data_IF_333946505945
#
_entry.id   IF_333946505945
#
_cell.length_a   1.000
_cell.length_b   1.000
_cell.length_c   1.000
_cell.angle_alpha   90.00
_cell.angle_beta   90.00
_cell.angle_gamma   90.00
#
_symmetry.space_group_name_H-M   'P 1'
#
loop_
_entity.id
_entity.type
_entity.pdbx_description
1 polymer ?
#
# COMPACT_ATOMS: atom_id res chain seq x y z
N UNK A 1 18.80 -17.30 18.36
CA UNK A 1 18.79 -17.59 16.90
C UNK A 1 18.61 -16.01 15.85
N UNK A 2 19.78 -16.37 14.87
CA UNK A 2 19.81 -14.75 14.13
C UNK A 2 18.56 -14.91 13.02
N UNK A 3 17.80 -14.48 13.01
CA UNK A 3 16.50 -13.99 12.29
C UNK A 3 17.40 -13.28 10.61
N UNK A 4 15.84 -13.83 9.84
CA UNK A 4 16.29 -12.66 8.71
C UNK A 4 18.22 -13.21 8.15
N UNK A 5 18.06 -14.65 7.43
CA UNK A 5 19.76 -14.68 7.39
C UNK A 5 19.56 -15.41 5.82
N UNK A 6 18.40 -15.41 5.53
CA UNK A 6 18.04 -15.37 3.97
C UNK A 6 17.08 -14.99 3.27
N UNK A 7 17.30 -13.95 3.01
CA UNK A 7 16.00 -13.18 2.51
C UNK A 7 15.57 -13.13 1.24
N UNK A 8 14.90 -13.36 0.71
CA UNK A 8 13.99 -13.71 -0.85
C UNK A 8 13.15 -12.11 -1.01
N UNK A 9 13.75 -11.10 -2.04
CA UNK A 9 12.68 -9.60 -1.70
C UNK A 9 12.18 -10.18 -3.71
N UNK A 10 11.17 -10.18 -3.24
CA UNK A 10 9.93 -10.41 -4.65
C UNK A 10 9.24 -8.64 -5.34
N UNK A 11 9.80 -8.44 -6.25
CA UNK A 11 9.89 -7.25 -7.12
C UNK A 11 10.41 -6.52 -7.87
N UNK A 12 10.59 -5.51 -8.71
CA UNK A 12 11.52 -5.17 -9.35
C UNK A 12 11.73 -3.77 -9.35
N UNK A 13 10.57 -3.16 -8.21
CA UNK A 13 11.03 -1.53 -7.99
C UNK A 13 11.85 -0.71 -7.26
N UNK A 14 12.11 0.58 -6.81
CA UNK A 14 12.44 0.48 -6.42
C UNK A 14 12.46 0.54 -4.70
N UNK A 15 11.64 0.25 -3.88
CA UNK A 15 11.28 -0.40 -2.55
C UNK A 15 12.66 -1.58 -2.34
N UNK A 16 12.44 -2.62 -3.24
CA UNK A 16 13.68 -3.86 -3.24
C UNK A 16 14.67 -3.45 -3.38
N UNK A 17 15.45 -2.37 -3.78
CA UNK A 17 17.26 -2.48 -3.70
C UNK A 17 16.96 -1.16 -2.37
N UNK A 18 16.09 -0.61 -1.73
CA UNK A 18 16.08 -0.29 -0.12
C UNK A 18 16.33 -0.99 0.69
N UNK A 19 15.11 -2.20 0.65
CA UNK A 19 14.98 -3.12 1.19
C UNK A 19 16.29 -3.93 1.56
N UNK A 20 16.86 -4.45 0.64
CA UNK A 20 18.33 -5.30 0.16
C UNK A 20 19.16 -4.75 0.77
N UNK A 21 19.58 -3.48 0.94
CA UNK A 21 20.54 -2.29 1.65
C UNK A 21 20.60 -2.48 3.08
N UNK A 22 19.30 -2.29 3.59
CA UNK A 22 18.86 -2.72 4.96
C UNK A 22 19.14 -3.95 5.44
N UNK A 23 18.53 -4.92 4.86
CA UNK A 23 18.98 -6.52 5.21
C UNK A 23 20.49 -6.61 4.97
N UNK A 24 20.85 -6.06 3.99
CA UNK A 24 22.57 -6.48 4.13
C UNK A 24 23.35 -5.65 5.21
N UNK A 25 22.77 -4.61 5.37
CA UNK A 25 23.57 -3.78 6.46
C UNK A 25 23.55 -3.78 7.71
N UNK A 26 22.14 -4.06 7.74
CA UNK A 26 21.93 -4.35 8.96
C UNK A 26 21.82 -5.96 10.05
N UNK A 27 21.20 -6.70 8.99
CA UNK A 27 20.87 -8.01 9.70
C UNK A 27 22.19 -8.48 9.31
N UNK A 28 23.44 -8.63 8.13
CA UNK A 28 24.15 -9.35 7.22
C UNK A 28 23.68 -10.21 6.69
N UNK A 29 22.36 -10.35 5.84
CA UNK A 29 21.77 -11.09 5.88
C UNK A 29 22.62 -11.47 4.28
N UNK A 30 22.29 -12.92 3.82
CA UNK A 30 22.41 -12.97 1.90
C UNK A 30 20.65 -12.55 1.54
N UNK A 31 21.04 -12.20 0.38
CA UNK A 31 19.70 -11.15 0.14
C UNK A 31 19.81 -11.52 -1.10
N UNK A 32 18.48 -12.18 -1.93
CA UNK A 32 18.28 -12.32 -3.34
C UNK A 32 16.82 -11.49 -3.53
N UNK A 33 16.86 -11.28 -5.14
CA UNK A 33 15.77 -10.31 -5.48
C UNK A 33 15.22 -11.08 -7.07
N UNK A 34 14.21 -11.20 -7.02
CA UNK A 34 13.28 -11.58 -7.79
C UNK A 34 12.12 -10.76 -8.41
N UNK A 35 12.28 -11.20 -9.83
CA UNK A 35 11.22 -10.11 -10.30
C UNK A 35 10.27 -11.42 -11.66
N UNK A 36 9.24 -10.61 -12.49
CA UNK A 36 8.75 -11.14 -13.62
C UNK A 36 9.32 -10.84 -14.62
N UNK A 37 9.52 -11.19 -15.90
CA UNK A 37 9.64 -11.21 -17.39
C UNK A 37 8.87 -9.93 -17.68
N UNK A 38 9.76 -8.52 -17.84
CA UNK A 38 8.38 -7.62 -18.87
C UNK A 38 9.74 -6.53 -19.46
N UNK A 39 9.49 -5.73 -20.55
CA UNK A 39 10.41 -5.04 -21.01
C UNK A 39 10.54 -4.25 -19.80
N UNK A 40 10.01 -3.52 -18.61
CA UNK A 40 10.58 -2.71 -17.82
C UNK A 40 11.38 -3.24 -17.09
N UNK A 41 11.19 -4.42 -16.63
CA UNK A 41 12.28 -5.14 -15.61
C UNK A 41 12.93 -6.14 -16.60
N UNK A 42 13.32 -5.64 -17.69
CA UNK A 42 14.45 -6.21 -18.42
C UNK A 42 15.40 -5.06 -18.27
N UNK A 43 15.19 -4.08 -18.67
CA UNK A 43 16.08 -2.88 -18.15
C UNK A 43 16.66 -3.40 -16.71
N UNK A 44 16.36 -3.21 -15.85
CA UNK A 44 16.37 -3.48 -14.19
C UNK A 44 17.24 -4.49 -14.41
N UNK A 45 17.18 -5.67 -15.06
CA UNK A 45 17.96 -7.01 -14.75
C UNK A 45 19.20 -6.92 -15.19
N UNK A 46 19.23 -5.81 -17.00
CA UNK A 46 20.64 -6.05 -17.44
C UNK A 46 21.37 -4.27 -16.55
N UNK A 47 20.66 -3.50 -15.96
CA UNK A 47 21.53 -2.93 -14.99
C UNK A 47 22.15 -2.91 -13.96
N UNK A 48 21.26 -3.99 -13.37
CA UNK A 48 21.58 -4.91 -11.85
C UNK A 48 23.24 -5.69 -12.12
N UNK A 49 22.90 -7.10 -13.68
CA UNK A 49 24.29 -7.43 -13.79
C UNK A 49 25.36 -6.39 -14.44
N UNK A 50 25.43 -5.56 -15.16
CA UNK A 50 26.34 -4.63 -15.35
C UNK A 50 26.69 -3.89 -14.41
N UNK A 51 26.35 -4.03 -13.01
CA UNK A 51 26.50 -3.37 -12.18
C UNK A 51 27.08 -4.23 -10.99
N UNK A 52 27.69 -5.73 -11.52
CA UNK A 52 28.29 -7.11 -10.38
C UNK A 52 27.38 -7.18 -9.71
N UNK A 53 25.63 -6.63 -9.65
CA UNK A 53 24.74 -7.54 -8.54
C UNK A 53 25.19 -6.00 -7.30
N UNK A 54 26.12 -4.74 -7.92
CA UNK A 54 25.78 -3.88 -6.95
C UNK A 54 24.89 -2.50 -6.59
N UNK A 55 24.07 -2.51 -5.28
CA UNK A 55 23.04 -1.72 -5.41
C UNK A 55 23.14 -0.39 -4.85
N UNK A 56 22.80 0.59 -4.64
CA UNK A 56 22.80 1.75 -4.03
C UNK A 56 21.67 2.70 -4.03
N UNK A 57 21.92 3.47 -2.68
CA UNK A 57 20.50 3.90 -1.92
C UNK A 57 21.13 5.29 -1.62
N UNK A 58 20.56 6.59 -2.66
CA UNK A 58 20.64 8.12 -1.65
C UNK A 58 19.61 8.53 -1.12
N UNK A 59 20.00 10.00 -0.96
CA UNK A 59 19.04 10.74 0.23
C UNK A 59 18.50 11.97 -0.23
N UNK A 60 17.58 12.30 -0.09
CA UNK A 60 17.25 14.23 -0.39
C UNK A 60 17.49 14.62 0.64
N UNK A 61 16.91 14.45 1.71
CA UNK A 61 17.29 14.58 3.00
C UNK A 61 18.74 14.35 4.45
N UNK A 62 19.39 14.87 4.58
CA UNK A 62 20.63 14.46 5.50
C UNK A 62 19.83 13.70 6.40
N UNK A 63 18.94 14.28 7.35
CA UNK A 63 17.96 13.89 8.34
C UNK A 63 17.77 11.81 8.09
N UNK A 64 17.77 10.87 6.74
CA UNK A 64 17.65 10.18 6.28
C UNK A 64 18.97 9.41 6.05
N UNK A 65 20.07 10.19 6.91
CA UNK A 65 21.25 9.38 6.67
C UNK A 65 21.40 7.92 6.78
N UNK A 66 20.69 7.07 8.21
CA UNK A 66 20.06 5.66 8.37
C UNK A 66 19.98 4.93 7.05
N UNK A 67 19.05 5.51 6.30
CA UNK A 67 18.27 4.89 5.01
C UNK A 67 19.65 5.02 3.92
N UNK A 68 20.26 5.63 3.69
CA UNK A 68 21.66 5.57 2.83
C UNK A 68 22.34 4.10 3.27
N UNK A 69 22.26 4.17 1.64
CA UNK A 69 24.07 2.74 1.81
C UNK A 69 24.42 2.10 0.04
N UNK A 70 25.26 1.31 0.26
CA UNK A 70 25.46 0.22 -0.95
C UNK A 70 25.50 -1.01 -0.31
N UNK A 71 24.76 -1.92 -1.12
CA UNK A 71 25.41 -3.41 -1.02
C UNK A 71 25.63 -4.60 -2.21
N UNK A 72 25.97 -5.21 -2.23
CA UNK A 72 26.17 -6.47 -2.90
C UNK A 72 25.32 -7.55 -3.15
N UNK A 73 23.96 -8.04 -3.70
CA UNK A 73 22.78 -9.24 -3.56
C UNK A 73 23.73 -10.17 -3.74
N UNK A 74 23.27 -10.90 -3.17
CA UNK A 74 23.96 -12.48 -3.33
C UNK A 74 23.26 -13.30 -4.46
N UNK A 75 22.16 -13.26 -4.86
CA UNK A 75 21.33 -13.87 -5.88
C UNK A 75 20.63 -13.30 -7.23
N UNK A 76 19.91 -13.55 -7.73
CA UNK A 76 19.36 -12.51 -8.61
C UNK A 76 18.83 -13.46 -9.71
N UNK A 77 17.35 -13.28 -9.46
CA UNK A 77 16.21 -14.30 -10.76
C UNK A 77 15.58 -13.31 -11.36
N UNK A 78 16.01 -13.68 -12.89
CA UNK A 78 14.98 -13.43 -14.00
C UNK A 78 13.72 -13.80 -13.74
N UNK A 79 12.57 -13.87 -13.64
CA UNK A 79 11.31 -14.77 -13.47
C UNK A 79 11.35 -15.64 -12.21
N UNK A 80 9.94 -15.93 -11.48
CA UNK A 80 9.70 -16.13 -10.35
C UNK A 80 9.97 -17.74 -10.47
N UNK A 81 9.50 -18.09 -11.43
CA UNK A 81 10.03 -19.63 -11.68
C UNK A 81 11.36 -20.28 -12.05
N UNK A 82 12.72 -19.32 -11.81
CA UNK A 82 13.59 -19.73 -12.16
C UNK A 82 14.31 -19.82 -10.63
N UNK A 83 13.82 -19.18 -9.08
CA UNK A 83 13.94 -19.21 -8.18
C UNK A 83 14.08 -20.20 -7.49
N UNK A 84 15.44 -20.13 -6.73
CA UNK A 84 16.14 -21.94 -6.44
C UNK A 84 16.81 -21.84 -5.12
N UNK A 85 17.75 -22.43 -4.60
CA UNK A 85 17.87 -22.54 -3.20
C UNK A 85 16.97 -22.13 -1.99
N UNK A 86 17.29 -22.06 -0.53
CA UNK A 86 16.71 -22.28 0.82
C UNK A 86 16.59 -20.30 1.05
N UNK A 87 15.69 -20.24 1.14
CA UNK A 87 15.37 -18.73 1.59
C UNK A 87 14.58 -18.54 3.51
N UNK A 88 14.67 -18.19 4.13
CA UNK A 88 14.20 -18.37 5.38
C UNK A 88 13.17 -17.31 5.22
N UNK A 89 13.03 -16.44 4.77
CA UNK A 89 12.41 -15.10 4.62
C UNK A 89 11.88 -14.39 2.94
N UNK A 90 10.81 -14.54 3.06
CA UNK A 90 10.04 -14.33 1.97
C UNK A 90 9.50 -12.87 1.58
N UNK A 91 9.84 -11.32 1.11
CA UNK A 91 9.50 -10.22 1.56
C UNK A 91 8.61 -9.65 0.15
N UNK A 92 7.33 -9.77 0.02
CA UNK A 92 6.79 -9.09 -0.43
C UNK A 92 6.70 -7.70 -1.54
N UNK A 93 7.13 -7.00 -1.91
CA UNK A 93 7.16 -5.76 -2.47
C UNK A 93 6.46 -5.85 -3.89
N UNK A 94 6.32 -6.42 -4.52
CA UNK A 94 4.99 -6.09 -5.52
C UNK A 94 3.87 -5.48 -5.24
N UNK A 95 3.08 -5.20 -5.86
CA UNK A 95 1.37 -4.37 -5.82
C UNK A 95 0.81 -5.83 -4.95
N UNK A 96 0.04 -5.26 -4.14
CA UNK A 96 -0.71 -6.11 -3.79
C UNK A 96 -1.64 -7.26 -4.24
N UNK A 97 -2.46 -6.81 -5.50
CA UNK A 97 -3.09 -7.26 -6.86
C UNK A 97 -2.41 -8.31 -7.69
N UNK A 98 -0.75 -8.83 -7.19
CA UNK A 98 -0.09 -9.23 -7.15
C UNK A 98 0.59 -10.23 -6.88
N UNK A 99 0.24 -10.24 -5.37
CA UNK A 99 1.08 -11.29 -4.45
C UNK A 99 0.41 -12.70 -4.78
N UNK A 100 -0.60 -13.20 -5.23
CA UNK A 100 -1.24 -14.37 -4.81
C UNK A 100 -0.54 -14.99 -6.74
N UNK A 101 -0.32 -14.25 -7.60
CA UNK A 101 -0.05 -14.78 -8.59
C UNK A 101 1.85 -14.85 -9.55
N UNK A 102 1.99 -13.98 -8.12
CA UNK A 102 3.97 -13.79 -7.99
C UNK A 102 4.07 -14.98 -7.19
N UNK A 103 3.59 -15.58 -5.87
CA UNK A 103 3.70 -16.65 -5.01
C UNK A 103 3.37 -18.12 -5.98
N UNK A 104 2.59 -18.34 -6.87
CA UNK A 104 1.71 -19.37 -7.63
C UNK A 104 2.81 -19.46 -8.73
N UNK A 105 3.77 -18.34 -8.89
CA UNK A 105 4.71 -19.19 -9.81
C UNK A 105 6.45 -19.36 -9.35
N UNK A 106 6.28 -19.64 -7.88
CA UNK A 106 7.16 -19.80 -7.43
C UNK A 106 7.23 -21.78 -7.13
N UNK A 107 8.20 -22.50 -7.08
CA UNK A 107 8.55 -23.91 -6.93
C UNK A 107 8.20 -23.93 -5.33
N UNK A 108 7.13 -24.81 -5.05
CA UNK A 108 6.28 -25.14 -3.83
C UNK A 108 7.75 -25.51 -3.09
N UNK A 109 8.55 -26.46 -3.16
CA UNK A 109 9.87 -26.49 -2.65
C UNK A 109 11.08 -25.50 -1.87
N UNK A 110 10.41 -24.21 -2.82
CA UNK A 110 11.41 -23.35 -1.76
C UNK A 110 10.53 -22.49 -1.03
N UNK A 111 8.95 -22.39 -1.17
CA UNK A 111 8.12 -22.05 -0.43
C UNK A 111 8.19 -22.80 0.79
N UNK A 112 7.75 -24.15 0.66
CA UNK A 112 7.89 -25.07 2.15
C UNK A 112 8.94 -24.51 2.89
N UNK A 113 10.24 -24.04 2.46
CA UNK A 113 10.98 -23.48 3.46
C UNK A 113 11.62 -22.30 4.12
N UNK A 114 10.56 -21.45 3.62
CA UNK A 114 10.61 -20.17 3.72
C UNK A 114 9.63 -20.07 5.34
N UNK A 115 9.50 -19.63 6.23
CA UNK A 115 9.59 -19.69 7.63
C UNK A 115 8.78 -18.53 8.07
N UNK A 116 8.67 -17.08 7.37
CA UNK A 116 8.32 -16.41 7.25
C UNK A 116 7.97 -15.12 6.56
N UNK A 117 6.76 -14.89 6.03
CA UNK A 117 6.32 -13.94 4.79
C UNK A 117 6.08 -12.53 5.41
N UNK A 118 6.67 -11.26 4.77
CA UNK A 118 6.40 -10.02 5.35
C UNK A 118 6.16 -9.10 4.10
N UNK A 119 5.13 -8.69 4.14
CA UNK A 119 3.98 -7.81 3.15
C UNK A 119 4.37 -6.53 3.31
N UNK A 120 5.27 -5.54 2.40
CA UNK A 120 5.78 -4.51 2.39
C UNK A 120 4.80 -3.42 2.47
N UNK A 121 3.55 -3.86 1.56
CA UNK A 121 2.82 -2.63 1.07
C UNK A 121 1.44 -3.41 1.01
N UNK A 122 0.80 -4.02 2.02
CA UNK A 122 -0.34 -4.84 1.95
C UNK A 122 -1.65 -3.90 1.99
N UNK A 123 -3.30 -4.92 1.44
CA UNK A 123 -4.18 -3.96 1.48
C UNK A 123 -5.38 -5.52 2.68
N UNK A 124 -6.39 -4.42 3.19
CA UNK A 124 -6.79 -4.88 4.14
C UNK A 124 -7.25 -6.38 3.87
N UNK A 125 -7.16 -7.28 4.32
CA UNK A 125 -7.61 -9.28 4.13
C UNK A 125 -5.90 -9.63 3.55
N UNK A 126 -4.67 -8.98 3.14
CA UNK A 126 -3.49 -9.11 2.59
C UNK A 126 -2.81 -10.78 3.27
N UNK A 127 -2.62 -10.76 4.21
CA UNK A 127 -2.42 -11.60 5.60
C UNK A 127 -3.03 -12.94 5.42
N UNK A 128 -4.51 -12.96 5.80
CA UNK A 128 -5.47 -13.41 5.08
C UNK A 128 -5.35 -14.39 3.65
N UNK A 129 -5.51 -14.24 2.88
CA UNK A 129 -5.22 -14.10 1.55
C UNK A 129 -3.70 -15.12 1.03
N UNK A 130 -2.98 -14.63 2.23
CA UNK A 130 -1.57 -14.96 2.19
C UNK A 130 -1.22 -16.32 2.98
N UNK A 131 -1.89 -16.79 4.38
CA UNK A 131 -2.72 -17.88 5.26
C UNK A 131 -3.28 -18.42 4.25
N UNK A 132 -3.88 -18.62 4.22
CA UNK A 132 -4.57 -18.97 3.21
C UNK A 132 -4.31 -19.93 2.01
N UNK A 133 -2.91 -19.22 1.38
CA UNK A 133 -2.69 -19.54 0.12
C UNK A 133 -1.31 -20.91 0.48
N UNK A 134 -0.63 -20.24 2.04
CA UNK A 134 0.73 -21.00 2.69
C UNK A 134 -0.23 -22.34 3.39
N UNK A 135 -1.42 -22.56 3.76
CA UNK A 135 -1.98 -23.91 4.51
C UNK A 135 -1.62 -24.72 4.50
N UNK A 136 -1.60 -25.62 3.03
CA UNK A 136 -1.21 -26.47 2.27
C UNK A 136 0.00 -26.77 2.00
N UNK A 137 1.23 -25.85 2.59
CA UNK A 137 2.62 -25.49 1.59
C UNK A 137 3.44 -25.30 3.62
N UNK A 138 3.16 -24.16 3.78
CA UNK A 138 3.94 -24.41 5.13
C UNK A 138 2.96 -23.63 6.25
N UNK A 139 1.95 -24.18 6.91
CA UNK A 139 0.88 -23.61 7.55
C UNK A 139 1.00 -22.67 8.73
N UNK A 140 2.84 -22.95 9.54
CA UNK A 140 3.46 -22.78 10.72
C UNK A 140 3.86 -21.24 10.22
N UNK A 141 3.96 -21.13 8.43
CA UNK A 141 4.64 -19.79 8.39
C UNK A 141 4.61 -18.59 9.12
N UNK A 142 4.92 -17.69 9.72
CA UNK A 142 4.76 -16.56 10.19
C UNK A 142 4.39 -15.47 8.92
N UNK A 143 3.72 -14.71 9.19
CA UNK A 143 3.13 -13.59 8.82
C UNK A 143 2.85 -12.13 9.18
N UNK A 144 3.78 -11.41 8.42
CA UNK A 144 4.39 -10.16 8.89
C UNK A 144 3.63 -9.22 7.74
N UNK A 145 2.60 -8.02 8.60
CA UNK A 145 2.00 -7.26 7.44
C UNK A 145 2.21 -6.03 8.47
N UNK A 146 3.11 -4.92 7.58
CA UNK A 146 3.18 -3.72 7.58
C UNK A 146 1.94 -2.81 6.66
N UNK A 147 1.88 -1.90 7.76
CA UNK A 147 0.15 -0.74 7.27
C UNK A 147 1.03 0.04 5.88
N UNK A 148 2.01 0.34 5.61
CA UNK A 148 2.34 0.93 4.01
C UNK A 148 4.16 0.58 4.11
N UNK A 149 4.38 0.81 2.63
CA UNK A 149 5.67 0.83 2.75
C UNK A 149 6.45 2.31 3.45
N UNK A 150 7.75 2.52 4.29
CA UNK A 150 8.01 3.30 4.86
C UNK A 150 8.68 4.41 4.30
N UNK A 151 8.57 4.32 3.03
CA UNK A 151 9.47 5.59 2.72
C UNK A 151 8.57 6.38 1.19
N UNK A 152 9.46 7.02 0.67
CA UNK A 152 9.16 7.64 -0.53
C UNK A 152 10.08 7.56 -1.60
N UNK A 153 10.89 6.56 -2.46
CA UNK A 153 11.57 5.65 -2.91
C UNK A 153 11.69 5.80 -4.42
N UNK A 154 12.07 6.10 -5.29
CA UNK A 154 11.93 6.64 -6.69
C UNK A 154 13.32 6.13 -7.31
N UNK A 155 13.65 5.96 -8.87
CA UNK A 155 14.52 5.78 -9.46
C UNK A 155 14.86 7.47 -9.76
N UNK A 156 15.98 7.33 -9.77
CA UNK A 156 16.80 9.20 -9.72
C UNK A 156 16.25 9.97 -10.89
N UNK A 157 16.12 9.10 -12.39
CA UNK A 157 15.10 9.30 -13.38
C UNK A 157 14.68 8.94 -14.20
N UNK A 158 13.68 8.76 -13.43
CA UNK A 158 12.66 7.91 -13.49
C UNK A 158 12.67 6.35 -13.92
N UNK A 159 14.06 5.86 -14.76
CA UNK A 159 14.21 4.80 -15.24
C UNK A 159 15.11 3.46 -14.61
N UNK A 160 14.20 2.53 -14.46
CA UNK A 160 14.38 0.87 -13.84
C UNK A 160 16.37 0.91 -13.89
N UNK A 161 17.03 1.39 -12.55
CA UNK A 161 18.67 1.30 -12.68
C UNK A 161 18.95 0.43 -11.45
N UNK A 162 20.23 0.42 -10.97
CA UNK A 162 20.80 -0.23 -9.79
C UNK A 162 20.85 0.97 -8.30
N UNK A 163 20.42 2.28 -8.92
CA UNK A 163 20.57 2.94 -7.94
C UNK A 163 18.95 3.84 -7.76
N UNK A 164 18.77 4.18 -6.71
CA UNK A 164 17.42 4.69 -6.05
C UNK A 164 17.64 6.11 -5.48
N UNK A 165 16.86 6.67 -5.31
CA UNK A 165 16.65 7.77 -4.31
C UNK A 165 15.33 7.87 -3.33
N UNK A 166 16.04 7.87 -2.03
CA UNK A 166 14.81 7.73 -0.95
C UNK A 166 14.71 9.50 -0.58
N UNK A 167 13.54 10.56 -0.93
CA UNK A 167 13.09 11.50 -0.95
C UNK A 167 12.69 11.86 0.42
N UNK A 168 11.97 11.05 1.01
CA UNK A 168 10.83 10.90 2.49
C UNK A 168 11.54 9.35 3.54
N UNK A 169 10.70 9.22 4.31
CA UNK A 169 10.98 8.80 5.29
C UNK A 169 9.84 9.01 6.69
N UNK A 170 8.73 7.83 6.93
CA UNK A 170 7.89 8.08 7.20
C UNK A 170 8.57 7.76 9.35
N UNK A 171 7.88 8.81 9.58
CA UNK A 171 8.35 8.74 11.25
C UNK A 171 7.74 7.39 11.82
N UNK A 172 6.52 7.10 11.95
CA UNK A 172 5.86 5.67 12.23
C UNK A 172 5.48 4.76 11.37
N UNK A 173 5.52 3.70 11.39
CA UNK A 173 4.66 2.45 10.34
C UNK A 173 3.99 2.05 11.38
N UNK A 174 3.35 1.15 11.03
CA UNK A 174 2.86 0.07 12.11
C UNK A 174 2.91 -1.28 11.65
N UNK A 175 3.21 -2.23 12.31
CA UNK A 175 3.11 -4.14 12.16
C UNK A 175 2.48 -4.71 12.86
N UNK A 176 2.43 -5.80 12.54
CA UNK A 176 1.57 -6.51 13.17
C UNK A 176 1.88 -8.12 12.42
N UNK A 177 1.98 -9.11 13.52
CA UNK A 177 2.31 -10.12 13.09
C UNK A 177 1.66 -11.77 13.51
N UNK A 178 1.01 -12.53 12.60
CA UNK A 178 0.26 -14.08 12.38
C UNK A 178 0.79 -14.34 14.34
N UNK A 179 1.92 -14.17 15.11
CA UNK A 179 2.55 -14.70 15.88
C UNK A 179 2.21 -13.43 17.25
N UNK A 180 1.81 -13.58 18.51
CA UNK A 180 1.30 -12.86 19.19
C UNK A 180 2.77 -12.64 19.70
N UNK A 181 3.70 -13.28 20.08
CA UNK A 181 5.30 -13.00 20.60
C UNK A 181 6.27 -12.95 19.67
N UNK A 182 6.31 -12.56 18.85
CA UNK A 182 7.15 -12.75 17.38
C UNK A 182 8.85 -11.76 17.37
N UNK A 183 9.56 -12.76 17.85
CA UNK A 183 11.41 -12.48 17.50
C UNK A 183 11.27 -11.96 16.99
N UNK A 184 11.26 -12.23 15.77
CA UNK A 184 10.88 -11.57 14.32
C UNK A 184 10.97 -10.35 13.99
N UNK A 185 9.62 -9.56 14.61
CA UNK A 185 9.19 -8.63 15.33
C UNK A 185 9.74 -8.01 15.61
N UNK A 186 10.55 -8.34 17.09
CA UNK A 186 11.25 -7.48 18.01
C UNK A 186 12.71 -7.27 16.75
N UNK A 187 12.87 -8.08 16.14
CA UNK A 187 14.17 -8.06 15.53
C UNK A 187 13.86 -7.12 13.86
N UNK A 188 13.00 -6.45 13.74
CA UNK A 188 12.27 -5.57 12.80
C UNK A 188 12.21 -4.34 13.56
N UNK A 189 11.75 -4.26 14.53
CA UNK A 189 11.66 -2.70 15.53
C UNK A 189 13.20 -2.30 15.66
N UNK A 190 14.02 -3.57 16.35
CA UNK A 190 15.76 -3.24 15.70
C UNK A 190 16.00 -2.28 14.96
N UNK A 191 15.81 -2.75 13.60
CA UNK A 191 15.70 -2.28 12.29
C UNK A 191 15.65 -1.39 11.95
N UNK A 192 14.14 -1.25 12.07
CA UNK A 192 13.69 0.27 11.66
C UNK A 192 14.27 1.22 12.72
N UNK A 193 13.92 1.04 14.20
CA UNK A 193 14.84 1.98 15.15
C UNK A 193 16.03 2.32 14.54
N UNK A 194 16.74 1.70 14.20
CA UNK A 194 17.97 2.42 13.67
C UNK A 194 18.03 3.06 12.20
N UNK A 195 17.03 2.39 11.47
CA UNK A 195 16.36 3.54 10.29
C UNK A 195 16.23 4.96 10.80
N UNK A 196 15.73 5.20 12.14
CA UNK A 196 15.29 6.43 12.90
C UNK A 196 13.73 6.45 12.59
N UNK A 197 13.42 5.23 12.48
CA UNK A 197 11.66 4.96 12.04
C UNK A 197 10.82 4.23 13.33
N UNK A 198 9.88 4.53 14.04
CA UNK A 198 9.47 4.28 15.02
C UNK A 198 8.21 2.91 14.38
N UNK A 199 8.82 1.68 14.74
CA UNK A 199 7.60 0.63 14.53
C UNK A 199 6.67 0.19 15.29
N UNK A 200 5.60 0.47 15.24
CA UNK A 200 3.53 0.70 15.99
C UNK A 200 3.94 -0.58 16.03
N UNK A 201 4.21 -1.71 16.85
CA UNK A 201 3.32 -3.13 16.68
C UNK A 201 1.99 -3.21 17.22
N UNK A 202 1.13 -3.91 16.65
CA UNK A 202 -0.07 -4.29 16.98
C UNK A 202 -0.41 -5.44 16.87
N UNK A 203 -1.66 -5.80 17.19
CA UNK A 203 -2.03 -7.26 18.11
C UNK A 203 -2.29 -8.11 17.05
N UNK A 204 -3.19 -7.57 15.48
CA UNK A 204 -2.58 -8.80 14.49
C UNK A 204 -2.15 -7.75 13.04
N UNK A 205 -1.49 -8.87 12.31
CA UNK A 205 -1.16 -8.05 10.38
C UNK A 205 -2.58 -8.05 10.03
N UNK A 206 -3.71 -8.14 10.35
CA UNK A 206 -5.23 -7.59 9.42
C UNK A 206 -4.97 -5.85 10.52
N UNK A 207 -4.82 -5.69 11.59
CA UNK A 207 -4.77 -4.25 12.67
C UNK A 207 -4.25 -3.28 11.52
N UNK A 208 -2.48 -3.88 11.63
CA UNK A 208 -1.72 -3.40 10.83
C UNK A 208 -2.35 -2.85 9.30
N UNK A 209 -2.77 -3.53 8.85
CA UNK A 209 -3.34 -3.72 7.18
C UNK A 209 -4.02 -2.28 7.23
N UNK A 210 -4.90 -2.06 8.62
CA UNK A 210 -5.82 -0.62 8.90
C UNK A 210 -5.43 0.32 8.50
N UNK A 211 -4.18 0.57 9.12
CA UNK A 211 -3.07 1.94 9.35
C UNK A 211 -2.51 2.53 7.92
N UNK A 212 -3.06 2.21 7.01
CA UNK A 212 -3.05 2.38 5.75
C UNK A 212 -4.10 3.63 5.50
N UNK A 213 -3.38 4.91 5.09
CA UNK A 213 -3.81 6.23 4.56
C UNK A 213 -4.83 5.89 3.65
N UNK A 214 -4.44 5.58 2.69
CA UNK A 214 -4.56 5.35 1.01
C UNK A 214 -5.74 4.27 1.09
N UNK A 215 -6.20 3.49 2.39
CA UNK A 215 -7.28 2.85 1.85
C UNK A 215 -8.26 3.79 2.30
N UNK A 216 -8.62 4.98 3.06
CA UNK A 216 -9.49 5.64 3.01
C UNK A 216 -9.68 6.73 2.33
N UNK A 217 -8.46 7.69 1.78
CA UNK A 217 -8.67 8.99 1.06
C UNK A 217 -8.56 8.13 -0.60
N UNK A 218 -7.72 7.36 -0.81
CA UNK A 218 -8.05 7.66 -2.26
C UNK A 218 -9.10 7.06 -3.25
N UNK A 219 -10.17 6.26 -2.54
CA UNK A 219 -11.29 5.86 -3.43
C UNK A 219 -12.32 7.47 -3.53
N UNK A 220 -12.72 7.78 -2.38
CA UNK A 220 -13.31 9.41 -2.72
C UNK A 220 -12.88 10.25 -3.70
N UNK A 221 -11.26 10.17 -3.30
CA UNK A 221 -9.90 11.09 -4.24
C UNK A 221 -10.41 11.00 -5.85
N UNK A 222 -10.25 9.26 -6.20
CA UNK A 222 -9.61 9.23 -7.55
C UNK A 222 -11.34 8.41 -8.16
N UNK A 223 -12.04 7.67 -7.54
CA UNK A 223 -13.30 6.98 -7.99
C UNK A 223 -14.41 8.09 -8.01
N UNK A 224 -14.59 8.93 -8.33
CA UNK A 224 -15.38 10.08 -8.79
C UNK A 224 -15.47 10.41 -10.36
N UNK A 225 -16.58 11.42 -10.80
CA UNK A 225 -16.70 11.68 -12.24
C UNK A 225 -15.84 12.86 -12.63
N UNK A 226 -15.24 13.50 -11.53
CA UNK A 226 -14.39 14.54 -11.82
C UNK A 226 -12.80 13.46 -12.47
N UNK A 227 -12.64 12.81 -11.15
CA UNK A 227 -11.30 12.12 -11.08
C UNK A 227 -10.94 11.46 -12.04
N UNK A 228 -12.03 10.48 -12.37
CA UNK A 228 -11.84 9.93 -13.70
C UNK A 228 -11.84 10.21 -15.35
N UNK A 229 -12.80 11.50 -14.76
CA UNK A 229 -12.76 12.15 -16.59
C UNK A 229 -11.11 12.88 -16.95
N UNK A 230 -10.80 13.36 -15.63
CA UNK A 230 -9.37 13.82 -15.76
C UNK A 230 -8.09 12.38 -15.93
N UNK A 231 -8.21 11.65 -15.44
CA UNK A 231 -7.35 9.77 -16.03
C UNK A 231 -7.57 9.41 -16.80
N UNK A 232 -9.30 9.57 -17.75
CA UNK A 232 -9.35 8.88 -18.41
C UNK A 232 -9.50 9.17 -19.90
N UNK A 233 -9.74 10.71 -19.99
CA UNK A 233 -10.30 11.50 -20.92
C UNK A 233 -9.24 12.64 -21.10
N UNK A 234 -9.20 12.97 -22.44
CA UNK A 234 -7.74 14.09 -23.20
C UNK A 234 -8.36 15.53 -22.08
N UNK A 235 -7.46 16.24 -21.78
CA UNK A 235 -7.98 17.53 -20.88
C UNK A 235 -6.49 18.35 -21.31
N UNK A 236 -6.96 19.47 -21.65
CA UNK A 236 -6.06 20.37 -22.34
C UNK A 236 -5.34 20.98 -20.97
N UNK A 237 -6.46 20.94 -19.61
CA UNK A 237 -5.75 21.58 -18.59
C UNK A 237 -5.15 20.89 -17.56
N UNK A 238 -4.19 20.43 -17.02
CA UNK A 238 -4.05 20.06 -16.05
C UNK A 238 -4.57 19.53 -14.63
N UNK A 239 -5.11 18.77 -14.40
CA UNK A 239 -6.14 18.56 -12.86
C UNK A 239 -5.27 18.21 -11.27
N UNK A 240 -5.39 18.72 -10.46
CA UNK A 240 -4.83 17.99 -9.41
C UNK A 240 -5.45 17.58 -8.66
N UNK A 241 -4.71 16.15 -7.71
CA UNK A 241 -6.02 15.64 -6.48
C UNK A 241 -6.17 15.88 -5.29
N UNK A 242 -5.45 16.52 -5.05
CA UNK A 242 -5.62 17.64 -3.53
C UNK A 242 -5.93 18.87 -3.89
N UNK A 243 -6.45 19.37 -5.24
CA UNK A 243 -6.79 20.84 -4.91
C UNK A 243 -9.02 20.94 -4.91
N UNK A 244 -9.15 22.19 -4.13
CA UNK A 244 -10.42 21.98 -4.45
C UNK A 244 -10.95 22.46 -5.95
N UNK A 245 -12.44 22.10 -6.23
CA UNK A 245 -13.03 22.25 -7.21
C UNK A 245 -13.04 23.75 -7.84
N UNK A 246 -12.53 23.99 -9.49
CA UNK A 246 -12.38 23.15 -10.50
C UNK A 246 -10.98 22.74 -10.91
N UNK A 247 -10.05 22.90 -9.70
CA UNK A 247 -8.76 22.34 -10.20
C UNK A 247 -8.40 21.40 -9.56
N UNK A 248 -9.61 20.61 -9.12
CA UNK A 248 -9.60 18.96 -7.97
C UNK A 248 -10.58 18.95 -7.99
N UNK A 249 -10.71 17.75 -7.12
CA UNK A 249 -12.03 16.81 -6.86
C UNK A 249 -12.57 17.31 -5.77
N UNK A 250 -11.61 18.04 -5.00
CA UNK A 250 -12.31 18.14 -3.46
C UNK A 250 -13.57 19.15 -3.76
N UNK A 251 -14.39 18.45 -2.87
CA UNK A 251 -15.80 19.31 -2.14
C UNK A 251 -16.39 18.69 -1.59
N UNK A 252 -17.88 19.30 -1.01
CA UNK A 252 -18.40 18.95 0.40
C UNK A 252 -19.04 17.35 0.19
N UNK A 253 -19.53 17.07 -1.44
CA UNK A 253 -19.87 15.56 -1.66
C UNK A 253 -18.50 14.51 -1.83
N UNK A 254 -17.31 15.00 -2.10
CA UNK A 254 -16.63 14.23 -2.25
C UNK A 254 -15.80 13.82 -0.53
N UNK A 255 -16.20 14.86 0.52
CA UNK A 255 -16.11 14.85 1.84
C UNK A 255 -17.05 14.19 2.70
N UNK A 256 -18.38 13.84 2.17
CA UNK A 256 -18.99 13.56 2.77
C UNK A 256 -18.98 11.77 2.02
N UNK A 257 -18.70 11.65 1.17
CA UNK A 257 -18.16 10.37 0.33
C UNK A 257 -16.95 9.63 1.15
N UNK A 258 -16.10 10.87 1.26
CA UNK A 258 -15.18 9.91 2.22
C UNK A 258 -15.31 9.99 3.90
N UNK A 259 -15.87 10.84 4.25
CA UNK A 259 -16.69 10.57 5.80
C UNK A 259 -17.75 8.82 5.51
N UNK A 260 -18.42 8.53 4.68
CA UNK A 260 -19.51 7.40 4.53
C UNK A 260 -18.94 6.41 4.50
N UNK A 261 -17.57 5.97 3.61
CA UNK A 261 -16.73 5.06 3.31
C UNK A 261 -15.98 4.49 4.77
N UNK A 262 -15.41 5.95 5.15
CA UNK A 262 -14.57 5.69 6.40
C UNK A 262 -15.79 4.51 7.22
N UNK A 263 -16.65 5.32 7.97
CA UNK A 263 -17.85 4.73 8.68
C UNK A 263 -17.57 3.45 8.12
N UNK A 264 -18.20 2.80 6.85
CA UNK A 264 -18.19 1.48 6.25
C UNK A 264 -17.05 0.78 6.62
N UNK A 265 -15.89 1.13 6.51
CA UNK A 265 -14.72 0.35 6.86
C UNK A 265 -14.61 0.73 8.45
N UNK A 266 -15.36 1.38 9.09
CA UNK A 266 -14.55 1.09 10.57
C UNK A 266 -16.23 -0.29 11.20
N UNK A 267 -17.21 -0.31 10.44
CA UNK A 267 -18.09 -1.57 10.90
C UNK A 267 -17.51 -2.71 10.09
N UNK A 268 -16.86 -2.70 9.16
CA UNK A 268 -16.17 -4.17 8.90
C UNK A 268 -14.74 -3.87 10.13
N UNK A 269 -14.05 -3.29 10.13
CA UNK A 269 -13.17 -3.54 10.67
C UNK A 269 -13.55 -3.87 12.49
N UNK A 270 -14.57 -3.20 12.82
CA UNK A 270 -15.44 -3.54 13.91
C UNK A 270 -15.65 -5.65 13.82
N UNK A 271 -15.98 -5.78 13.21
CA UNK A 271 -16.41 -7.14 12.92
C UNK A 271 -15.06 -8.01 13.20
N UNK A 272 -14.18 -7.27 13.63
CA UNK A 272 -12.70 -8.55 13.69
C UNK A 272 -12.48 -8.33 14.86
N UNK A 273 -12.98 -7.12 15.72
CA UNK A 273 -12.82 -7.01 17.38
C UNK A 273 -11.26 -5.92 17.18
N UNK A 274 -11.53 -5.28 16.14
CA UNK A 274 -10.15 -4.25 15.90
C UNK A 274 -10.54 -2.80 16.20
N UNK A 275 -9.85 -2.18 16.82
CA UNK A 275 -9.92 -0.99 17.64
C UNK A 275 -10.39 0.17 16.21
N UNK A 276 -11.51 0.94 15.84
CA UNK A 276 -11.85 1.66 15.08
C UNK A 276 -10.92 2.92 15.08
N UNK A 277 -10.60 3.13 14.05
CA UNK A 277 -9.25 3.69 13.35
C UNK A 277 -9.86 5.69 13.67
N UNK A 278 -9.46 6.32 14.13
CA UNK A 278 -9.76 8.03 14.36
C UNK A 278 -9.04 8.44 13.05
N UNK A 279 -9.95 9.05 12.30
CA UNK A 279 -9.64 8.92 10.52
C UNK A 279 -8.62 10.67 10.54
N UNK A 280 -9.16 11.55 11.62
CA UNK A 280 -8.90 12.86 11.42
C UNK A 280 -7.28 12.65 12.21
N UNK A 281 -7.42 12.35 13.39
CA UNK A 281 -5.92 12.12 14.25
C UNK A 281 -5.27 11.34 13.28
N UNK A 282 -5.30 10.37 12.39
CA UNK A 282 -4.76 9.93 11.96
C UNK A 282 -3.80 10.28 10.71
N UNK A 283 -4.75 11.31 10.16
CA UNK A 283 -4.74 11.97 9.07
C UNK A 283 -3.41 12.93 9.53
N UNK A 284 -3.44 13.33 10.59
CA UNK A 284 -2.68 14.58 11.09
C UNK A 284 -1.57 14.24 11.55
N UNK A 285 -1.74 13.54 12.74
CA UNK A 285 -0.60 12.90 13.65
C UNK A 285 0.37 11.95 12.95
N UNK A 286 -0.30 10.89 11.93
CA UNK A 286 0.44 10.34 11.47
C UNK A 286 1.01 10.51 10.08
N UNK A 287 0.28 11.38 9.11
CA UNK A 287 0.68 11.75 7.72
C UNK A 287 1.18 13.10 7.57
N UNK A 288 -0.15 14.19 7.63
CA UNK A 288 0.84 15.37 7.36
C UNK A 288 -0.23 16.60 8.43
N UNK A 289 0.59 17.33 9.26
CA UNK A 289 0.68 17.42 11.01
C UNK A 289 -0.05 19.21 9.54
N UNK A 290 -0.76 19.80 10.72
CA UNK A 290 -1.40 21.04 10.48
C UNK A 290 -0.67 21.48 10.81
N UNK A 291 -1.20 23.52 11.07
CA UNK A 291 -0.77 24.62 12.28
C UNK A 291 -1.89 24.30 13.41
N UNK A 292 -1.61 24.86 14.54
CA UNK A 292 -2.52 24.41 15.71
C UNK A 292 -4.10 25.38 15.69
N UNK A 293 -3.41 26.61 14.55
CA UNK A 293 -4.62 27.51 14.21
C UNK A 293 -5.62 26.79 13.78
N UNK A 294 -5.43 25.61 12.74
CA UNK A 294 -6.26 25.26 11.75
C UNK A 294 -7.59 24.66 12.38
N UNK A 295 -7.11 23.66 12.78
CA UNK A 295 -7.82 22.68 14.04
C UNK A 295 -7.72 22.00 15.94
N UNK A 296 -8.95 22.68 16.09
CA UNK A 296 -8.71 22.40 17.50
C UNK A 296 -8.19 20.80 18.10
N UNK A 297 -7.10 20.34 19.11
CA UNK A 297 -6.73 19.60 19.21
C UNK A 297 -7.56 18.69 19.85
N UNK A 298 -8.61 18.84 20.99
CA UNK A 298 -10.11 18.02 21.40
C UNK A 298 -10.96 17.89 20.39
N UNK A 299 -10.83 18.24 19.14
CA UNK A 299 -11.61 18.16 18.13
C UNK A 299 -11.29 16.81 17.37
N UNK A 300 -9.56 17.02 16.74
CA UNK A 300 -9.17 16.15 16.70
C UNK A 300 -9.10 14.75 17.70
N UNK A 301 -8.91 14.83 18.76
CA UNK A 301 -8.95 13.38 19.32
C UNK A 301 -10.61 13.16 19.67
N UNK A 302 -11.53 13.92 19.78
CA UNK A 302 -12.65 13.43 19.94
C UNK A 302 -13.47 13.24 18.30
N UNK A 303 -12.91 13.32 17.52
CA UNK A 303 -13.66 13.19 16.18
C UNK A 303 -14.59 11.92 15.89
N UNK A 304 -14.34 11.03 16.43
CA UNK A 304 -15.31 9.86 16.28
C UNK A 304 -16.51 10.16 16.67
N UNK A 305 -16.58 10.87 18.14
CA UNK A 305 -17.76 10.95 18.56
C UNK A 305 -18.84 12.19 18.12
N UNK A 306 -17.82 13.18 17.37
CA UNK A 306 -18.97 14.91 16.59
C UNK A 306 -19.68 13.92 15.66
N UNK A 307 -21.00 14.67 15.78
CA UNK A 307 -21.83 14.85 14.50
C UNK A 307 -21.30 14.93 12.77
N UNK A 308 -22.28 14.27 12.21
CA UNK A 308 -21.45 13.79 10.88
C UNK A 308 -20.98 15.34 10.15
N UNK A 309 -22.11 16.38 10.43
CA UNK A 309 -21.55 17.52 9.44
C UNK A 309 -20.17 18.10 10.04
N UNK A 310 -20.30 17.78 11.40
CA UNK A 310 -18.98 18.25 11.89
C UNK A 310 -17.69 17.62 11.84
N UNK A 311 -17.71 16.54 11.64
CA UNK A 311 -17.10 15.78 10.89
C UNK A 311 -16.50 15.66 9.39
N UNK A 312 -17.55 16.39 8.76
CA UNK A 312 -17.67 16.08 7.33
C UNK A 312 -16.38 17.85 7.14
N UNK A 313 -17.09 19.18 8.14
CA UNK A 313 -16.28 20.21 8.17
C UNK A 313 -15.11 19.94 8.61
N UNK A 314 -14.70 19.13 9.48
CA UNK A 314 -13.42 19.34 10.07
C UNK A 314 -12.50 18.87 9.20
N UNK A 315 -12.73 17.69 8.18
CA UNK A 315 -11.96 16.93 7.05
C UNK A 315 -12.16 17.81 6.30
N UNK A 316 -12.66 18.48 5.67
CA UNK A 316 -12.43 19.90 4.95
C UNK A 316 -11.68 20.75 5.05
N UNK A 317 -11.66 21.30 5.99
CA UNK A 317 -10.71 21.87 6.46
C UNK A 317 -9.27 21.82 6.73
N UNK A 318 -9.48 20.06 6.88
CA UNK A 318 -8.06 19.33 7.00
C UNK A 318 -7.17 19.59 5.22
N UNK A 319 -8.08 19.53 4.36
CA UNK A 319 -7.78 19.34 2.63
C UNK A 319 -7.02 20.82 2.87
N UNK A 320 -8.34 21.46 2.99
CA UNK A 320 -8.20 22.61 2.26
C UNK A 320 -6.69 23.63 3.15
N UNK A 321 -6.43 22.98 4.26
CA UNK A 321 -5.21 23.17 4.80
C UNK A 321 -3.93 22.76 4.57
N UNK A 322 -3.97 22.22 3.84
CA UNK A 322 -3.01 21.31 3.00
C UNK A 322 -2.80 21.81 1.08
N UNK A 323 -4.22 22.40 1.00
CA UNK A 323 -3.48 23.23 -0.04
C UNK A 323 -2.42 23.63 -0.25
N UNK A 324 -1.27 24.37 0.15
CA UNK A 324 0.04 24.81 0.26
C UNK A 324 0.63 23.43 1.64
N UNK A 325 2.25 23.61 1.51
CA UNK A 325 2.58 23.24 3.07
C UNK A 325 2.82 24.42 3.69
N UNK A 326 1.96 24.24 5.09
CA UNK A 326 1.40 25.70 6.14
C UNK A 326 3.46 25.38 6.86
N UNK A 327 4.38 24.69 6.95
CA UNK A 327 5.55 24.68 7.34
C UNK A 327 6.60 25.02 6.10
N UNK A 328 6.71 25.14 5.32
CA UNK A 328 7.43 25.23 4.61
C UNK A 328 7.85 27.21 4.59
N UNK A 329 9.06 27.41 3.96
CA UNK A 329 9.45 28.65 4.01
C UNK A 329 8.54 29.33 3.06
N UNK A 330 7.76 30.65 3.09
CA UNK A 330 7.46 31.38 2.20
C UNK A 330 7.89 32.00 1.16
N UNK A 331 8.10 32.15 -0.12
CA UNK A 331 8.73 33.13 -0.89
C UNK A 331 8.73 34.63 -0.56
N UNK A 332 9.40 35.30 -1.45
CA UNK A 332 9.43 36.85 -1.16
C UNK A 332 8.04 37.09 -1.17
N UNK A 333 7.35 36.75 -2.07
CA UNK A 333 5.79 37.33 -2.10
C UNK A 333 4.74 36.85 -0.98
N UNK A 334 5.04 36.30 0.08
CA UNK A 334 4.42 35.19 0.90
C UNK A 334 3.60 34.11 0.73
N UNK A 335 4.33 33.44 -0.23
CA UNK A 335 3.89 32.14 -0.92
C UNK A 335 4.47 30.92 -0.84
N UNK A 336 3.56 29.87 0.25
CA UNK A 336 4.38 28.89 0.67
C UNK A 336 4.13 27.59 -0.46
N UNK A 337 5.09 26.71 -0.53
CA UNK A 337 5.05 25.10 -1.63
C UNK A 337 3.71 25.20 -1.68
N UNK A 338 3.20 25.02 -3.19
CA UNK A 338 2.53 24.18 -3.73
C UNK A 338 2.19 22.71 -3.17
N UNK A 339 1.82 22.37 -2.38
CA UNK A 339 1.67 21.02 -1.54
C UNK A 339 0.53 20.09 -2.31
N UNK A 340 -0.84 20.79 -2.80
CA UNK A 340 -1.85 20.19 -3.57
C UNK A 340 -1.98 20.23 -4.86
N UNK A 341 -0.34 20.31 -5.45
CA UNK A 341 -0.28 20.38 -7.29
C UNK A 341 0.71 18.70 -7.68
N UNK A 342 -0.41 18.32 -7.02
CA UNK A 342 0.33 16.80 -7.55
C UNK A 342 -1.07 16.29 -8.85
N UNK A 343 -0.26 16.00 -9.94
CA UNK A 343 -1.39 16.08 -11.14
C UNK A 343 -1.67 14.60 -10.92
N UNK A 344 -3.19 14.47 -11.88
CA UNK A 344 -3.64 13.55 -12.07
C UNK A 344 -2.77 12.84 -13.44
N UNK A 345 -2.17 11.35 -13.18
CA UNK A 345 -1.46 10.55 -14.68
C UNK A 345 -3.18 10.04 -15.04
N UNK A 346 -2.59 10.63 -16.61
CA UNK A 346 -3.52 9.88 -17.75
C UNK A 346 -3.25 8.38 -17.97
N UNK A 347 -4.41 7.79 -18.48
CA UNK A 347 -4.10 6.60 -19.40
C UNK A 347 -2.75 6.57 -20.49
N UNK A 348 -2.01 5.29 -20.37
CA UNK A 348 -0.50 5.86 -20.61
C UNK A 348 -0.75 4.73 -21.67
N UNK A 349 0.44 4.96 -22.98
CA UNK A 349 0.91 3.37 -23.50
C UNK A 349 2.00 2.41 -22.88
N UNK A 350 1.86 1.30 -22.70
CA UNK A 350 2.76 0.58 -21.93
C UNK A 350 3.85 0.07 -22.26
N UNK A 351 5.03 -0.38 -22.59
CA UNK A 351 6.32 -0.71 -23.07
C UNK A 351 6.04 -1.92 -24.38
N UNK A 352 4.72 -2.96 -23.95
CA UNK A 352 4.12 -3.80 -24.80
C UNK A 352 3.23 -3.19 -25.64
N UNK A 353 2.91 -1.66 -25.87
CA UNK A 353 2.18 -1.21 -26.91
C UNK A 353 1.01 -0.51 -26.51
N UNK A 354 -0.05 -1.52 -25.25
CA UNK A 354 -0.98 -1.26 -24.82
C UNK A 354 -1.71 0.14 -23.92
N UNK A 355 -2.52 0.16 -24.49
CA UNK A 355 -3.19 1.09 -23.37
C UNK A 355 -3.36 0.61 -21.84
N UNK A 356 -2.56 1.23 -20.83
CA UNK A 356 -2.38 1.21 -19.24
C UNK A 356 -3.44 1.95 -18.39
N UNK A 357 -3.83 1.56 -16.70
CA UNK A 357 -4.31 2.41 -16.70
C UNK A 357 -3.39 2.74 -15.19
N UNK A 358 -2.88 3.99 -14.91
CA UNK A 358 -2.11 4.48 -14.17
C UNK A 358 -2.33 3.73 -12.83
N UNK A 359 -1.30 3.59 -11.40
CA UNK A 359 -1.32 2.97 -10.62
C UNK A 359 -2.31 3.11 -9.33
N UNK A 360 -3.20 4.59 -9.59
CA UNK A 360 -4.41 5.25 -8.85
C UNK A 360 -4.83 5.51 -9.76
N UNK A 361 -6.36 4.97 -10.16
CA UNK A 361 -6.99 4.23 -9.26
C UNK A 361 -6.71 2.69 -9.78
N UNK A 362 -5.79 1.96 -10.62
CA UNK A 362 -5.46 0.61 -10.77
C UNK A 362 -6.00 -0.30 -9.49
N UNK A 363 -4.87 0.14 -8.94
CA UNK A 363 -4.14 -0.77 -7.27
C UNK A 363 -5.57 -0.76 -6.29
N UNK A 364 -5.95 0.63 -6.62
CA UNK A 364 -7.25 0.96 -5.46
C UNK A 364 -8.37 0.64 -5.87
N UNK A 365 -8.93 0.33 -7.10
CA UNK A 365 -10.05 -0.53 -7.57
C UNK A 365 -10.06 -2.20 -7.21
N UNK A 366 -8.66 -3.11 -7.24
CA UNK A 366 -8.44 -4.42 -6.40
C UNK A 366 -8.83 -4.27 -5.06
N UNK A 367 -8.27 -3.27 -4.28
CA UNK A 367 -8.39 -3.31 -3.13
C UNK A 367 -9.95 -2.91 -2.77
N UNK A 368 -10.92 -1.46 -3.21
CA UNK A 368 -12.03 -1.94 -3.06
C UNK A 368 -13.28 -3.12 -3.46
N UNK A 369 -12.63 -3.94 -4.38
CA UNK A 369 -13.37 -4.81 -4.49
C UNK A 369 -13.04 -6.05 -3.51
N UNK A 370 -11.75 -6.21 -2.77
CA UNK A 370 -11.96 -6.70 -2.10
C UNK A 370 -12.68 -6.47 -0.17
N UNK A 371 -12.53 -5.47 -0.46
CA UNK A 371 -13.35 -5.04 0.80
C UNK A 371 -14.62 -5.11 0.65
N UNK A 372 -15.05 -4.44 -0.82
CA UNK A 372 -16.77 -5.33 -1.07
C UNK A 372 -16.64 -6.33 -0.89
N UNK A 373 -16.15 -7.58 -1.20
CA UNK A 373 -16.32 -8.99 -1.34
C UNK A 373 -16.60 -9.07 0.44
N UNK A 374 -15.42 -8.70 1.48
CA UNK A 374 -15.58 -8.89 3.08
C UNK A 374 -16.85 -8.36 3.05
N UNK A 375 -17.61 -7.36 2.90
CA UNK A 375 -18.50 -6.59 3.30
C UNK A 375 -19.78 -7.44 3.10
N UNK A 376 -20.06 -8.05 1.77
CA UNK A 376 -21.04 -9.11 1.47
C UNK A 376 -21.01 -9.94 2.40
N UNK A 377 -19.41 -11.06 2.21
CA UNK A 377 -19.72 -12.03 3.08
C UNK A 377 -20.60 -11.66 4.69
N UNK A 378 -19.84 -10.87 5.14
CA UNK A 378 -20.01 -10.02 6.27
C UNK A 378 -21.53 -9.75 6.85
N UNK A 379 -22.21 -9.92 5.29
CA UNK A 379 -24.06 -8.90 5.14
C UNK A 379 -23.52 -7.66 6.20
N UNK A 380 -22.60 -7.14 5.60
CA UNK A 380 -22.89 -5.21 5.92
C UNK A 380 -23.04 -4.94 4.97
N UNK A 381 -23.80 -3.94 5.10
CA UNK A 381 -24.35 -2.80 3.84
C UNK A 381 -22.89 -1.80 3.94
N UNK A 382 -22.83 -1.54 2.95
CA UNK A 382 -21.71 -0.61 2.07
C UNK A 382 -21.75 0.42 0.99
N UNK A 383 -22.90 1.15 0.74
CA UNK A 383 -23.69 1.82 -0.38
C UNK A 383 -22.47 2.73 -0.72
N UNK A 384 -21.39 3.36 0.18
CA UNK A 384 -20.42 4.16 -0.41
C UNK A 384 -19.36 3.59 -0.98
N UNK A 385 -19.25 2.15 -0.52
CA UNK A 385 -18.10 0.98 -1.38
C UNK A 385 -18.61 0.97 -2.48
N UNK A 386 -20.69 0.70 -2.66
CA UNK A 386 -20.73 -0.21 -4.14
C UNK A 386 -20.67 1.06 -5.20
N UNK A 387 -21.13 2.28 -4.85
CA UNK A 387 -20.99 3.19 -5.48
C UNK A 387 -19.77 3.77 -5.78
N UNK A 388 -18.46 3.46 -5.20
CA UNK A 388 -17.08 3.66 -5.90
C UNK A 388 -17.15 2.51 -6.87
N UNK A 389 -17.17 1.50 -6.60
CA UNK A 389 -16.87 0.75 -7.33
C UNK A 389 -17.45 0.71 -8.53
N UNK A 390 -19.49 0.85 -8.60
CA UNK A 390 -19.50 0.80 -9.77
C UNK A 390 -19.10 2.35 -11.10
N UNK A 391 -19.04 3.63 -10.04
CA UNK A 391 -18.66 4.67 -10.95
C UNK A 391 -17.16 4.32 -11.66
N UNK A 392 -16.59 3.58 -11.29
CA UNK A 392 -14.95 3.03 -12.09
C UNK A 392 -15.58 2.04 -13.00
N UNK A 393 -15.86 1.26 -12.69
CA UNK A 393 -16.57 -0.04 -13.65
C UNK A 393 -17.63 0.60 -14.88
N UNK A 394 -18.17 1.36 -14.59
CA UNK A 394 -19.07 2.40 -15.30
C UNK A 394 -17.90 3.04 -16.61
N UNK A 395 -16.85 3.62 -16.12
CA UNK A 395 -16.31 4.48 -16.70
C UNK A 395 -15.26 3.77 -17.21
N UNK A 396 -14.83 2.38 -17.12
CA UNK A 396 -14.41 1.59 -18.21
C UNK A 396 -15.04 0.85 -18.91
N UNK A 397 -16.22 0.70 -18.99
CA UNK A 397 -16.93 0.28 -20.09
C UNK A 397 -17.03 1.36 -21.14
N UNK A 398 -17.40 2.52 -20.82
CA UNK A 398 -17.79 3.80 -21.29
C UNK A 398 -15.84 4.15 -22.22
N UNK A 399 -14.96 3.55 -21.54
CA UNK A 399 -13.62 4.23 -22.01
C UNK A 399 -13.48 3.07 -23.51
N UNK A 400 -13.99 1.60 -22.79
CA UNK A 400 -13.40 0.68 -24.07
C UNK A 400 -14.72 0.65 -25.16
N UNK A 401 -15.97 0.94 -24.47
CA UNK A 401 -16.86 1.08 -25.71
C UNK A 401 -16.85 2.74 -26.49
N UNK A 402 -15.73 3.55 -26.00
CA UNK A 402 -15.69 4.57 -27.34
C UNK A 402 -14.85 4.63 -28.20
N UNK A 403 -13.84 4.06 -27.82
CA UNK A 403 -12.63 3.89 -28.57
C UNK A 403 -12.26 2.41 -29.41
N UNK A 404 -12.61 2.64 -30.81
CA UNK A 404 -12.80 1.89 -31.92
C UNK A 404 -11.26 1.44 -32.18
N UNK A 405 -10.31 1.86 -31.63
CA UNK A 405 -9.09 1.59 -32.27
C UNK A 405 -7.77 1.62 -31.27
N UNK A 406 -8.40 1.51 -30.16
CA UNK A 406 -7.16 1.77 -29.06
C UNK A 406 -6.94 -0.03 -28.35
N UNK A 407 -5.69 -0.86 -28.73
CA UNK A 407 -5.82 -1.54 -27.60
C UNK A 407 -5.89 -1.49 -26.50
N UNK A 408 -5.87 -2.63 -25.48
CA UNK A 408 -6.07 -1.78 -23.92
C UNK A 408 -5.18 -3.29 -23.49
N UNK A 409 -4.69 -3.21 -22.09
CA UNK A 409 -4.56 -4.00 -20.95
C UNK A 409 -5.28 -4.55 -20.40
N UNK A 410 -5.56 -5.46 -20.13
CA UNK A 410 -6.45 -6.14 -18.65
C UNK A 410 -6.50 -5.63 -17.64
N UNK A 411 -6.27 -4.49 -17.41
CA UNK A 411 -6.27 -3.28 -16.63
C UNK A 411 -7.73 -2.83 -16.56
N UNK A 412 -8.11 -2.71 -18.16
CA UNK A 412 -9.66 -2.31 -18.49
C UNK A 412 -10.95 -3.39 -18.64
N UNK A 413 -10.13 -4.42 -17.97
CA UNK A 413 -11.68 -5.37 -17.85
C UNK A 413 -11.75 -5.43 -16.79
N UNK A 414 -13.48 -5.21 -16.04
CA UNK A 414 -13.70 -5.31 -15.15
C UNK A 414 -13.88 -6.88 -14.31
N UNK A 415 -13.08 -7.19 -13.05
CA UNK A 415 -12.56 -8.33 -12.39
C UNK A 415 -13.47 -8.62 -11.07
N UNK A 416 -13.66 -9.41 -10.69
CA UNK A 416 -14.69 -10.02 -10.03
C UNK A 416 -13.44 -10.23 -8.78
N UNK A 417 -12.40 -10.64 -8.51
CA UNK A 417 -11.51 -10.97 -7.82
C UNK A 417 -12.16 -12.24 -6.81
N UNK A 418 -13.01 -12.91 -7.20
CA UNK A 418 -13.85 -13.72 -6.55
C UNK A 418 -12.57 -15.05 -6.02
N UNK A 419 -11.51 -15.30 -6.76
CA UNK A 419 -11.10 -16.28 -5.80
C UNK A 419 -10.22 -16.17 -4.87
N UNK A 420 -9.44 -14.63 -4.30
CA UNK A 420 -8.82 -13.98 -3.49
C UNK A 420 -10.00 -13.79 -2.59
N UNK A 421 -11.30 -12.78 -2.89
CA UNK A 421 -12.20 -12.69 -1.81
C UNK A 421 -12.54 -14.15 -0.67
N UNK A 422 -12.70 -15.24 -1.90
CA UNK A 422 -13.38 -16.86 -1.40
C UNK A 422 -12.00 -16.77 -0.44
N UNK A 423 -10.92 -16.78 -0.66
CA UNK A 423 -9.48 -17.38 0.15
C UNK A 423 -9.45 -16.46 1.72
N UNK A 424 -10.02 -15.31 1.37
CA UNK A 424 -9.90 -13.92 2.77
C UNK A 424 -10.85 -14.37 3.39
N UNK A 425 -12.35 -14.65 2.78
CA UNK A 425 -13.22 -14.69 3.62
C UNK A 425 -13.31 -16.05 4.18
N UNK A 426 -12.25 -17.25 3.78
CA UNK A 426 -12.33 -18.85 4.28
C UNK A 426 -11.58 -18.37 5.41
N UNK A 427 -10.75 -17.44 5.67
CA UNK A 427 -9.50 -17.34 6.61
C UNK A 427 -9.93 -16.43 7.61
N UNK A 428 -10.87 -15.31 7.68
CA UNK A 428 -11.71 -14.79 8.24
C UNK A 428 -12.65 -15.28 9.37
N UNK A 429 -13.30 -16.34 8.55
CA UNK A 429 -14.67 -16.78 9.42
C UNK A 429 -13.90 -18.42 10.27
N UNK A 430 -12.93 -18.39 9.88
CA UNK A 430 -12.39 -19.74 10.36
C UNK A 430 -11.61 -19.41 11.90
N UNK A 431 -11.55 -18.14 11.80
CA UNK A 431 -10.44 -17.18 12.69
C UNK A 431 -10.95 -16.83 13.90
N UNK A 432 -12.62 -16.11 13.11
CA UNK A 432 -13.47 -15.92 14.15
C UNK A 432 -14.30 -17.19 15.17
N UNK A 433 -14.61 -18.57 14.52
CA UNK A 433 -14.82 -19.54 15.10
C UNK A 433 -13.88 -20.26 16.20
N UNK A 434 -12.70 -20.18 16.18
CA UNK A 434 -11.40 -20.69 16.74
C UNK A 434 -11.59 -19.31 18.12
N UNK A 435 -11.75 -18.19 17.80
CA UNK A 435 -12.04 -17.43 19.46
C UNK A 435 -13.31 -17.82 19.95
N UNK A 436 -14.58 -17.77 19.32
CA UNK A 436 -15.31 -18.34 20.02
C UNK A 436 -14.93 -19.88 21.06
N UNK A 437 -14.70 -20.47 19.99
CA UNK A 437 -14.82 -21.82 20.22
C UNK A 437 -13.86 -22.31 21.69
N UNK A 438 -12.34 -20.85 21.83
CA UNK A 438 -11.65 -20.75 23.21
C UNK A 438 -12.26 -20.29 23.73
N UNK A 439 -13.63 -19.21 23.96
CA UNK A 439 -14.22 -18.68 25.10
C UNK A 439 -15.41 -19.57 25.80
N UNK A 440 -15.82 -20.44 24.90
CA UNK A 440 -16.59 -21.37 25.51
C UNK A 440 -16.26 -22.63 26.54
N UNK A 441 -14.84 -22.52 26.35
CA UNK A 441 -14.27 -23.78 27.39
C UNK A 441 -13.68 -22.56 28.91
N UNK A 442 -13.37 -21.78 28.98
CA UNK A 442 -13.14 -20.80 29.68
C UNK A 442 -14.38 -20.18 30.76
N UNK A 443 -15.39 -20.26 30.24
CA UNK A 443 -16.80 -20.33 31.61
C UNK A 443 -17.22 -21.96 31.55
#
# INVERSE_FOLDING_TARGET
MSYFNKVLLLGTGPTVIQLAVNFKNYCNSKVAIAGRESLRSNIFFDTIVQQQLALKVFIQNTQHQAVAGKCTIDAFFKGYHKISGNWDTVVLCVTTDSYLSVLAQIDTKVLKQASCYILMSPTFGSSHLIANFLKNLTPQAEIISFSTYYGDTRWIDGIPSNEVLTTGVKKTVYVGSTYSKSHRLDKLSELFHHLGIHLKKLASPLEAETRNISLYVHPPLFMNDFSLKAIFDEDSITKYVYKLYPEGPITYTIIRHLLNYWKEMMEIVKHFDIQPLNLLKFMVDDNYPLQPASIDGQEIENFNKLESIHQEYLLYIRYASLLIDPFSIPNKEGRYFDFSAVPFRGIYKNLDGEWDIPRMPKEDYFRMKIIQGIAHALKLKSPTLDYFVQTYEEKLQQVVASSKKKIFSDAFQIKSFSQEIEMICKELILSKKTKEGEEEYIK
#
